data_IF_373003336371
#
_entry.id   IF_373003336371
#
_cell.length_a   1.000
_cell.length_b   1.000
_cell.length_c   1.000
_cell.angle_alpha   90.00
_cell.angle_beta   90.00
_cell.angle_gamma   90.00
#
_symmetry.space_group_name_H-M   'P 1'
#
loop_
_entity.id
_entity.type
_entity.pdbx_description
1 polymer ?
#
# COMPACT_ATOMS: atom_id res chain seq x y z
N UNK A 1 -12.85 -11.83 16.89
CA UNK A 1 -11.88 -12.36 16.35
C UNK A 1 -10.49 -11.72 16.60
N UNK A 2 -10.22 -11.18 15.40
CA UNK A 2 -9.04 -10.49 15.52
C UNK A 2 -8.28 -9.38 16.35
N UNK A 3 -9.14 -8.96 17.69
CA UNK A 3 -8.84 -8.31 18.80
C UNK A 3 -7.18 -8.58 19.32
N UNK A 4 -7.15 -9.99 19.83
CA UNK A 4 -6.16 -10.28 20.20
C UNK A 4 -5.05 -10.66 19.48
N UNK A 5 -3.79 -10.50 19.60
CA UNK A 5 -2.42 -11.40 19.12
C UNK A 5 -2.47 -13.00 19.32
N UNK A 6 -3.30 -13.14 18.62
CA UNK A 6 -2.73 -14.83 18.91
C UNK A 6 -1.96 -15.34 17.06
N UNK A 7 -1.51 -16.14 17.24
CA UNK A 7 -0.53 -17.00 16.21
C UNK A 7 -1.71 -17.73 15.74
N UNK A 8 -2.41 -18.51 15.93
CA UNK A 8 -3.72 -18.48 15.24
C UNK A 8 -4.33 -17.66 14.44
N UNK A 9 -4.43 -16.18 14.61
CA UNK A 9 -5.29 -15.25 14.02
C UNK A 9 -4.37 -14.81 12.86
N UNK A 10 -2.84 -15.47 12.30
CA UNK A 10 -2.72 -15.65 11.43
C UNK A 10 -3.07 -16.20 10.09
N UNK A 11 -3.57 -17.79 10.47
CA UNK A 11 -4.40 -18.96 9.89
C UNK A 11 -5.67 -18.31 9.49
N UNK A 12 -6.06 -17.95 10.66
CA UNK A 12 -7.59 -17.21 10.34
C UNK A 12 -7.73 -16.41 9.29
N UNK A 13 -6.74 -14.75 9.51
CA UNK A 13 -6.57 -14.19 8.39
C UNK A 13 -6.61 -14.66 7.28
N UNK A 14 -5.32 -15.28 6.65
CA UNK A 14 -5.57 -15.69 5.21
C UNK A 14 -7.02 -16.85 4.73
N UNK A 15 -7.50 -17.69 5.69
CA UNK A 15 -9.10 -18.20 5.52
C UNK A 15 -10.06 -16.66 4.55
N UNK A 16 -9.99 -15.86 6.17
CA UNK A 16 -10.65 -14.79 5.53
C UNK A 16 -10.55 -13.95 4.34
N UNK A 17 -9.15 -14.05 3.85
CA UNK A 17 -8.89 -13.29 3.02
C UNK A 17 -9.46 -13.80 1.58
N UNK A 18 -9.00 -15.13 1.87
CA UNK A 18 -9.34 -15.86 0.75
C UNK A 18 -10.50 -16.16 0.42
N UNK A 19 -11.56 -15.85 1.40
CA UNK A 19 -13.10 -16.14 1.15
C UNK A 19 -13.57 -14.86 0.78
N UNK A 20 -12.61 -13.83 0.96
CA UNK A 20 -12.94 -12.26 0.76
C UNK A 20 -12.94 -11.85 -0.51
N UNK A 21 -11.73 -13.04 -1.22
CA UNK A 21 -10.98 -12.26 -2.21
C UNK A 21 -11.52 -13.96 -3.80
N UNK A 22 -12.60 -15.08 -2.96
CA UNK A 22 -12.77 -15.91 -3.98
C UNK A 22 -13.45 -15.77 -5.58
N UNK A 23 -13.64 -14.26 -5.79
CA UNK A 23 -14.36 -14.01 -6.67
C UNK A 23 -13.07 -13.75 -8.10
N UNK A 24 -11.77 -13.65 -7.17
CA UNK A 24 -10.13 -13.89 -8.44
C UNK A 24 -9.72 -14.75 -9.15
N UNK A 25 -10.32 -15.92 -7.96
CA UNK A 25 -9.57 -17.24 -8.93
C UNK A 25 -10.89 -17.84 -9.61
N UNK A 26 -12.42 -17.20 -9.44
CA UNK A 26 -13.10 -18.40 -10.12
C UNK A 26 -13.68 -16.97 -11.65
N UNK A 27 -13.44 -15.94 -11.60
CA UNK A 27 -13.43 -14.83 -12.55
C UNK A 27 -11.75 -14.20 -13.17
N UNK A 28 -10.63 -14.86 -12.81
CA UNK A 28 -9.57 -14.44 -13.13
C UNK A 28 -9.53 -13.79 -14.26
N UNK A 29 -9.07 -12.69 -14.42
CA UNK A 29 -8.60 -12.27 -15.55
C UNK A 29 -7.26 -11.91 -15.91
N UNK A 30 -6.90 -12.15 -17.33
CA UNK A 30 -5.66 -11.82 -17.92
C UNK A 30 -4.90 -10.70 -17.47
N UNK A 31 -3.74 -10.17 -17.28
CA UNK A 31 -3.27 -8.99 -16.55
C UNK A 31 -2.36 -8.80 -18.26
N UNK A 32 -2.61 -7.93 -18.84
CA UNK A 32 -2.09 -7.56 -19.82
C UNK A 32 -0.97 -6.06 -19.39
N UNK A 33 0.31 -5.82 -19.17
CA UNK A 33 0.96 -4.56 -18.69
C UNK A 33 0.52 -4.12 -19.86
N UNK A 34 0.09 -2.88 -19.61
CA UNK A 34 -0.32 -1.46 -19.89
C UNK A 34 0.89 -0.42 -20.31
N UNK A 35 1.04 -0.25 -21.74
CA UNK A 35 2.02 0.63 -22.58
C UNK A 35 2.39 1.67 -21.63
N UNK A 36 1.90 2.01 -20.75
CA UNK A 36 2.25 3.35 -19.42
C UNK A 36 2.74 2.26 -18.48
N UNK A 37 3.06 0.79 -18.47
CA UNK A 37 3.85 0.47 -16.97
C UNK A 37 4.99 0.14 -17.31
N UNK A 38 5.82 0.49 -16.31
CA UNK A 38 7.70 0.37 -16.41
C UNK A 38 7.79 -1.13 -16.90
N UNK A 39 9.19 -0.70 -17.51
CA UNK A 39 9.86 -2.24 -17.96
C UNK A 39 9.72 -3.60 -17.44
N UNK A 40 10.19 -3.03 -16.13
CA UNK A 40 10.29 -3.90 -15.30
C UNK A 40 9.47 -4.53 -14.62
N UNK A 41 8.10 -4.05 -14.92
CA UNK A 41 6.86 -4.56 -14.75
C UNK A 41 6.35 -5.58 -15.78
N UNK A 42 6.83 -5.09 -17.39
CA UNK A 42 6.53 -6.12 -17.99
C UNK A 42 7.78 -6.94 -18.52
N UNK A 43 8.65 -6.98 -17.93
CA UNK A 43 9.92 -8.18 -17.25
C UNK A 43 9.42 -9.23 -16.57
N UNK A 44 8.34 -8.65 -15.63
CA UNK A 44 7.70 -9.51 -14.59
C UNK A 44 6.87 -10.32 -14.92
N UNK A 45 5.84 -9.79 -16.01
CA UNK A 45 4.57 -10.14 -16.67
C UNK A 45 4.84 -11.34 -17.58
N UNK A 46 6.23 -11.22 -18.19
CA UNK A 46 6.82 -11.92 -18.98
C UNK A 46 6.80 -13.06 -18.77
N UNK A 47 8.53 -12.82 -17.39
CA UNK A 47 8.44 -14.26 -16.98
C UNK A 47 7.76 -14.82 -16.28
N UNK A 48 6.78 -14.81 -15.78
CA UNK A 48 5.05 -15.44 -15.19
C UNK A 48 4.39 -16.07 -16.63
N UNK A 49 4.40 -15.56 -17.57
CA UNK A 49 3.77 -15.75 -18.95
C UNK A 49 4.94 -16.72 -19.92
N UNK A 50 5.67 -16.93 -19.75
CA UNK A 50 6.91 -18.16 -19.84
C UNK A 50 6.57 -19.41 -18.49
N UNK A 51 6.29 -18.90 -17.72
CA UNK A 51 5.97 -20.00 -16.76
C UNK A 51 4.46 -21.31 -17.13
N UNK A 52 3.57 -20.47 -17.66
CA UNK A 52 2.24 -21.39 -17.91
C UNK A 52 1.84 -20.58 -19.10
N UNK A 53 0.77 -21.31 -19.86
CA UNK A 53 -0.14 -20.98 -20.76
C UNK A 53 -1.26 -20.32 -20.17
N UNK A 54 -1.67 -20.61 -19.42
CA UNK A 54 -2.54 -20.16 -18.64
C UNK A 54 -2.57 -19.33 -17.48
N UNK A 55 -2.08 -18.11 -17.74
CA UNK A 55 -1.25 -17.10 -16.60
C UNK A 55 -2.30 -16.62 -15.67
N UNK A 56 -3.63 -16.56 -16.00
CA UNK A 56 -4.26 -15.95 -14.90
C UNK A 56 -4.83 -16.26 -13.79
N UNK A 57 -5.54 -17.36 -13.53
CA UNK A 57 -5.12 -17.69 -11.76
C UNK A 57 -3.48 -18.01 -11.31
N UNK A 58 -2.44 -17.91 -12.21
CA UNK A 58 -1.59 -17.83 -11.37
C UNK A 58 -0.89 -15.99 -10.98
N UNK A 59 -1.64 -15.05 -11.77
CA UNK A 59 -1.64 -14.02 -11.72
C UNK A 59 -2.59 -13.27 -9.96
N UNK A 60 -3.51 -13.78 -9.94
CA UNK A 60 -4.77 -14.13 -9.30
C UNK A 60 -4.04 -14.74 -7.74
N UNK A 61 -2.94 -15.90 -8.08
CA UNK A 61 -2.93 -16.36 -6.97
C UNK A 61 -1.30 -15.45 -6.22
N UNK A 62 -0.81 -14.85 -7.53
CA UNK A 62 0.36 -14.41 -6.69
C UNK A 62 -0.32 -12.67 -6.33
N UNK A 63 -1.00 -12.09 -6.98
CA UNK A 63 -2.00 -10.94 -6.50
C UNK A 63 -2.19 -11.11 -5.08
N UNK A 64 -2.89 -11.96 -4.78
CA UNK A 64 -3.37 -12.53 -3.33
C UNK A 64 -2.53 -12.78 -2.34
N UNK A 65 -0.86 -13.44 -2.71
CA UNK A 65 0.31 -13.94 -1.71
C UNK A 65 0.82 -12.10 -1.61
N UNK A 66 1.01 -11.14 -2.50
CA UNK A 66 1.15 -9.69 -2.18
C UNK A 66 0.41 -9.63 -1.52
N UNK A 67 -0.98 -8.67 -1.46
CA UNK A 67 -2.41 -8.08 -0.58
C UNK A 67 -2.16 -9.23 0.80
N UNK A 68 -2.03 -10.24 0.82
CA UNK A 68 -1.29 -10.88 2.61
C UNK A 68 -0.69 -10.42 3.04
N UNK A 69 0.54 -10.51 2.19
CA UNK A 69 2.00 -10.35 2.90
C UNK A 69 2.19 -8.82 3.27
N UNK A 70 0.99 -7.61 2.50
CA UNK A 70 0.79 -6.69 2.65
C UNK A 70 0.00 -6.57 3.67
N UNK A 71 -0.55 -6.97 4.07
CA UNK A 71 -1.90 -7.20 5.32
C UNK A 71 -0.57 -7.15 6.23
N UNK A 72 0.12 -8.65 6.59
CA UNK A 72 1.00 -8.62 7.92
C UNK A 72 1.82 -7.83 7.64
N UNK A 73 2.24 -7.13 6.93
CA UNK A 73 3.61 -5.67 6.90
C UNK A 73 2.77 -4.71 7.46
N UNK A 74 1.26 -4.43 7.13
CA UNK A 74 0.52 -3.41 7.89
C UNK A 74 0.42 -3.47 9.17
N UNK A 75 0.13 -4.76 9.40
CA UNK A 75 -0.09 -5.58 10.93
C UNK A 75 1.26 -5.36 11.89
N UNK A 76 2.72 -6.06 11.28
CA UNK A 76 3.80 -5.48 11.87
C UNK A 76 3.98 -4.52 12.05
N UNK A 77 3.80 -2.64 11.35
CA UNK A 77 3.82 -1.86 11.38
C UNK A 77 3.36 -1.75 12.73
N UNK A 78 2.26 -1.63 12.69
CA UNK A 78 1.24 -1.26 14.26
C UNK A 78 1.58 -1.32 14.74
N UNK A 79 1.80 -2.83 14.92
CA UNK A 79 2.48 -3.26 16.30
C UNK A 79 3.51 -3.62 17.70
N UNK A 80 4.23 -3.43 16.29
CA UNK A 80 6.28 -3.09 16.66
C UNK A 80 6.26 -1.79 17.20
N UNK A 81 5.50 -0.40 16.40
CA UNK A 81 5.78 1.09 16.77
C UNK A 81 4.63 1.11 17.97
N UNK A 82 3.27 0.06 18.00
CA UNK A 82 2.73 0.24 19.18
C UNK A 82 1.50 1.84 18.92
N UNK A 83 1.00 2.06 17.60
CA UNK A 83 0.27 3.04 17.07
C UNK A 83 -0.82 2.21 18.17
N UNK A 84 -1.16 1.35 18.14
CA UNK A 84 -2.66 0.68 19.00
C UNK A 84 -1.74 0.77 20.58
N UNK A 85 -3.01 0.56 21.56
CA UNK A 85 -2.63 0.50 22.94
C UNK A 85 -2.53 -1.13 23.36
N UNK A 86 -3.10 -1.64 22.55
CA UNK A 86 -2.73 -3.43 22.62
C UNK A 86 -2.20 -3.71 21.12
N UNK A 87 -1.92 -5.06 21.08
CA UNK A 87 -1.47 -5.28 19.63
C UNK A 87 -2.44 -6.19 19.12
N UNK A 88 -2.93 -6.01 18.05
CA UNK A 88 -4.28 -7.06 17.31
C UNK A 88 -3.82 -7.46 15.90
N UNK A 89 -4.62 -7.75 14.77
CA UNK A 89 -4.92 -8.46 13.92
C UNK A 89 -5.87 -7.46 13.09
N UNK A 90 -6.41 -6.38 13.53
CA UNK A 90 -7.19 -5.76 12.75
C UNK A 90 -6.54 -4.50 11.84
N UNK A 91 -5.98 -3.82 11.86
CA UNK A 91 -5.00 -3.42 10.75
C UNK A 91 -4.86 -4.57 9.65
N UNK A 92 -4.44 -5.57 9.59
CA UNK A 92 -4.18 -6.75 8.62
C UNK A 92 -5.48 -7.03 8.19
N UNK A 93 -6.73 -7.47 8.95
CA UNK A 93 -8.05 -7.52 8.76
C UNK A 93 -8.47 -5.99 7.60
N UNK A 94 -8.45 -5.04 8.49
CA UNK A 94 -8.76 -3.75 7.56
C UNK A 94 -7.96 -3.45 6.00
N UNK A 95 -6.92 -4.21 6.12
CA UNK A 95 -6.36 -3.97 4.45
C UNK A 95 -6.65 -4.79 3.93
N UNK A 96 -7.19 -6.23 4.28
CA UNK A 96 -7.61 -6.90 3.31
C UNK A 96 -9.13 -6.48 2.83
N UNK A 97 -9.88 -6.16 4.16
CA UNK A 97 -10.92 -5.52 3.25
C UNK A 97 -11.03 -4.00 2.43
N UNK A 98 -10.32 -3.61 2.83
CA UNK A 98 -10.61 -2.26 2.17
C UNK A 98 -9.81 -2.57 0.63
N UNK A 99 -8.94 -3.49 0.10
CA UNK A 99 -8.51 -3.77 -0.66
C UNK A 99 -9.37 -4.42 -1.51
N UNK A 100 -10.36 -5.30 -1.18
CA UNK A 100 -11.61 -5.69 -1.83
C UNK A 100 -12.74 -4.86 -1.88
N UNK A 101 -12.84 -3.92 -1.60
CA UNK A 101 -14.05 -2.72 -1.91
C UNK A 101 -13.83 -2.56 -3.69
N UNK A 102 -13.11 -2.84 -4.05
CA UNK A 102 -12.57 -2.51 -5.67
C UNK A 102 -11.90 -3.07 -6.18
N UNK A 103 -12.53 -3.90 -7.39
CA UNK A 103 -12.42 -4.85 -8.05
C UNK A 103 -10.29 -4.63 -8.47
N UNK A 104 -10.33 -3.49 -9.01
CA UNK A 104 -8.97 -3.05 -9.67
C UNK A 104 -7.84 -3.42 -8.48
N UNK A 105 -8.09 -3.41 -7.07
CA UNK A 105 -6.94 -3.38 -6.18
C UNK A 105 -7.55 -4.94 -5.88
N UNK A 106 -7.90 -6.00 -6.59
CA UNK A 106 -6.98 -7.53 -6.54
C UNK A 106 -6.42 -8.17 -7.19
N UNK A 107 -6.00 -7.11 -8.45
CA UNK A 107 -5.78 -8.03 -9.66
C UNK A 107 -4.00 -7.35 -9.12
N UNK A 108 -2.87 -7.99 -9.56
CA UNK A 108 -1.62 -7.87 -10.00
C UNK A 108 -1.35 -6.41 -11.00
N UNK A 109 -0.78 -5.23 -10.38
CA UNK A 109 -0.58 -4.52 -10.85
C UNK A 109 0.97 -3.89 -10.46
N UNK A 110 1.54 -3.30 -10.88
CA UNK A 110 2.56 -2.17 -10.97
C UNK A 110 2.31 -1.21 -9.61
N UNK A 111 1.36 -0.56 -9.36
CA UNK A 111 1.09 -0.26 -7.67
C UNK A 111 1.25 -0.82 -6.83
N UNK A 112 0.61 -2.05 -7.32
CA UNK A 112 0.51 -3.19 -6.26
C UNK A 112 2.11 -3.68 -5.47
N UNK A 113 2.85 -3.84 -6.51
CA UNK A 113 4.06 -4.59 -6.28
C UNK A 113 4.69 -3.27 -5.57
N UNK A 114 4.80 -2.24 -6.08
CA UNK A 114 5.19 -0.89 -5.49
C UNK A 114 5.02 -0.58 -4.21
N UNK A 115 3.57 -0.59 -3.81
CA UNK A 115 2.99 -0.76 -2.11
C UNK A 115 3.61 -1.45 -1.57
N UNK A 116 4.21 -2.63 -1.70
CA UNK A 116 4.97 -3.70 -1.01
C UNK A 116 6.20 -3.01 -0.68
N UNK A 117 6.85 -2.29 -1.05
CA UNK A 117 7.90 -1.99 -0.98
C UNK A 117 8.20 -0.44 -0.21
N UNK A 118 6.90 0.58 -0.35
CA UNK A 118 6.63 1.32 0.14
C UNK A 118 6.19 0.98 1.83
N UNK A 119 5.63 0.15 2.11
CA UNK A 119 5.03 -0.62 3.29
C UNK A 119 6.49 -0.75 4.41
N UNK A 120 6.89 -1.37 3.42
CA UNK A 120 8.41 -2.05 3.74
C UNK A 120 9.63 -0.48 3.89
N UNK A 121 9.54 0.58 3.15
CA UNK A 121 10.16 1.65 3.95
C UNK A 121 9.72 2.17 5.15
N UNK A 122 8.12 2.32 5.33
CA UNK A 122 7.91 2.91 6.77
C UNK A 122 7.97 2.20 7.43
N UNK A 123 7.81 0.90 7.47
CA UNK A 123 8.75 -0.04 8.71
C UNK A 123 9.99 0.15 8.81
N UNK A 124 11.05 0.71 7.90
CA UNK A 124 12.29 0.91 8.32
C UNK A 124 12.26 2.64 8.73
N UNK A 125 11.57 3.15 8.66
CA UNK A 125 11.23 4.43 8.81
C UNK A 125 11.42 4.90 10.31
N UNK A 126 10.09 4.37 10.44
CA UNK A 126 9.61 4.20 11.87
C UNK A 126 11.10 3.77 13.43
N UNK A 127 11.62 2.78 12.58
CA UNK A 127 12.34 2.13 13.40
C UNK A 127 13.96 2.97 13.86
N UNK A 128 14.04 4.11 13.18
CA UNK A 128 14.89 5.28 12.97
C UNK A 128 14.85 6.07 14.02
N UNK A 129 13.88 6.00 14.95
CA UNK A 129 13.10 6.82 16.36
C UNK A 129 14.47 6.79 16.87
N UNK A 130 14.94 7.69 17.38
CA UNK A 130 15.92 8.47 18.46
C UNK A 130 17.47 7.13 18.33
N UNK A 131 17.48 6.69 17.21
CA UNK A 131 19.01 5.92 16.44
C UNK A 131 20.13 7.01 16.19
N UNK A 132 21.17 6.94 17.28
CA UNK A 132 22.15 7.72 16.57
C UNK A 132 22.86 7.52 15.25
N UNK A 133 23.64 5.94 15.25
CA UNK A 133 23.46 5.53 13.94
C UNK A 133 22.69 4.90 12.86
N UNK A 134 22.45 5.24 11.68
CA UNK A 134 21.49 5.24 11.15
C UNK A 134 21.84 5.07 9.51
N UNK A 135 22.98 5.43 9.64
CA UNK A 135 23.52 5.21 8.00
C UNK A 135 23.09 4.35 6.71
N UNK A 136 22.97 2.86 7.15
CA UNK A 136 23.09 1.87 6.38
C UNK A 136 21.62 1.51 6.16
N UNK A 137 20.42 1.76 6.98
CA UNK A 137 18.97 1.89 7.21
C UNK A 137 18.44 2.90 6.52
N UNK A 138 18.97 4.26 6.43
CA UNK A 138 18.93 4.99 5.73
C UNK A 138 19.52 5.04 4.19
N UNK A 139 20.22 4.03 3.93
CA UNK A 139 20.85 3.91 2.29
C UNK A 139 19.70 2.94 2.12
N UNK A 140 19.39 2.02 2.64
CA UNK A 140 18.45 0.87 2.47
C UNK A 140 16.75 1.35 2.46
N UNK A 141 16.83 2.17 3.00
CA UNK A 141 15.46 2.79 2.93
C UNK A 141 15.58 3.86 0.89
N UNK A 142 16.33 4.36 0.72
CA UNK A 142 16.79 4.97 -0.30
C UNK A 142 16.39 3.77 -1.29
N UNK A 143 17.26 3.15 -1.09
CA UNK A 143 17.70 1.85 -2.14
C UNK A 143 15.87 1.28 -2.75
N UNK A 144 15.38 0.76 -1.70
CA UNK A 144 13.73 0.44 -1.74
C UNK A 144 12.85 1.64 -2.72
N UNK A 145 13.44 2.81 -2.35
CA UNK A 145 12.33 3.91 -3.04
C UNK A 145 12.76 3.38 -4.21
N UNK A 146 14.49 3.38 -4.50
CA UNK A 146 14.74 3.40 -6.48
C UNK A 146 13.82 2.06 -6.65
N UNK A 147 13.82 1.28 -6.16
CA UNK A 147 13.20 0.22 -6.69
C UNK A 147 11.97 0.40 -7.30
N UNK A 148 11.38 0.69 -5.96
CA UNK A 148 9.32 0.93 -6.02
C UNK A 148 9.27 1.61 -7.24
N UNK A 149 10.31 2.95 -7.54
CA UNK A 149 10.06 3.57 -8.80
C UNK A 149 10.12 3.36 -9.67
N UNK A 150 11.00 2.22 -10.01
CA UNK A 150 11.71 1.56 -11.16
C UNK A 150 9.90 0.47 -11.54
N UNK A 151 9.36 -0.35 -10.58
CA UNK A 151 8.12 -0.82 -11.21
C UNK A 151 6.74 0.33 -11.28
N UNK A 152 6.53 1.16 -10.56
CA UNK A 152 6.17 1.98 -10.56
C UNK A 152 6.57 3.68 -10.16
N UNK A 153 6.97 4.36 -11.40
CA UNK A 153 7.44 5.95 -11.43
C UNK A 153 6.82 6.95 -10.08
N UNK A 154 5.39 6.88 -10.33
CA UNK A 154 4.84 7.75 -9.36
C UNK A 154 4.90 7.83 -7.97
N UNK A 155 5.62 6.71 -7.42
CA UNK A 155 5.50 6.00 -6.10
C UNK A 155 7.48 6.93 -5.63
N UNK A 156 8.31 7.23 -6.63
CA UNK A 156 9.15 8.00 -6.26
C UNK A 156 8.46 9.49 -5.62
N UNK A 157 7.49 9.97 -5.39
CA UNK A 157 6.84 11.19 -4.94
C UNK A 157 7.22 10.88 -3.17
N UNK A 158 7.00 9.53 -3.01
CA UNK A 158 7.53 9.44 -1.90
C UNK A 158 8.62 9.47 -0.80
N UNK A 159 9.79 10.24 -1.79
CA UNK A 159 10.55 10.65 -1.61
C UNK A 159 10.72 11.78 -0.19
N UNK A 160 9.38 12.78 -0.74
CA UNK A 160 9.06 13.64 0.23
C UNK A 160 8.77 13.67 1.47
N UNK A 161 8.23 12.24 1.62
CA UNK A 161 7.51 12.18 2.74
C UNK A 161 8.27 11.56 3.83
N UNK A 162 9.49 10.77 3.15
CA UNK A 162 10.52 10.04 3.43
C UNK A 162 11.22 11.29 4.24
N UNK A 163 11.72 12.25 3.55
CA UNK A 163 12.62 13.22 3.77
C UNK A 163 11.83 13.80 5.11
N UNK A 164 10.35 14.38 5.20
CA UNK A 164 9.73 14.75 6.00
C UNK A 164 9.79 13.59 7.23
N UNK A 165 9.53 12.89 7.09
CA UNK A 165 9.66 11.91 8.47
C UNK A 165 10.78 11.41 9.10
N UNK A 166 12.44 11.94 8.32
CA UNK A 166 13.27 11.48 8.35
C UNK A 166 13.66 12.63 9.71
N UNK A 167 13.24 14.39 9.06
CA UNK A 167 13.09 15.73 10.03
C UNK A 167 12.28 15.49 10.92
N UNK A 168 11.13 14.70 10.87
CA UNK A 168 10.33 14.09 12.20
C UNK A 168 10.79 13.68 12.93
N UNK A 169 11.33 12.37 13.09
CA UNK A 169 11.72 11.28 13.17
C UNK A 169 13.47 11.73 14.34
N UNK A 170 13.74 12.77 13.90
CA UNK A 170 15.51 12.74 13.99
C UNK A 170 15.95 14.26 13.90
N UNK A 171 16.85 14.94 14.72
CA UNK A 171 17.60 15.99 13.99
C UNK A 171 18.22 15.44 12.75
N UNK A 172 18.23 16.80 11.69
CA UNK A 172 18.37 16.89 10.47
C UNK A 172 20.01 16.62 10.18
N UNK A 173 20.09 15.87 9.42
CA UNK A 173 21.61 15.41 9.30
C UNK A 173 21.71 15.51 7.41
N UNK A 174 22.56 16.47 6.72
CA UNK A 174 23.05 16.32 5.50
C UNK A 174 23.17 15.40 4.89
N UNK A 175 24.31 14.60 5.54
CA UNK A 175 24.92 13.32 4.92
C UNK A 175 24.20 12.68 5.23
N UNK A 176 22.51 12.37 5.86
CA UNK A 176 21.75 11.20 5.99
C UNK A 176 20.98 11.11 4.91
N UNK A 177 20.60 12.34 4.05
CA UNK A 177 19.81 13.20 2.76
C UNK A 177 20.84 12.71 2.37
N UNK A 178 21.82 12.92 1.45
CA UNK A 178 23.38 12.51 0.70
C UNK A 178 23.05 11.03 0.54
N UNK A 179 22.91 9.72 1.81
CA UNK A 179 23.09 8.52 1.94
C UNK A 179 21.81 8.14 1.30
N UNK A 180 20.75 8.87 1.63
CA UNK A 180 19.55 8.55 0.88
C UNK A 180 19.05 8.71 -0.26
N UNK A 181 19.31 9.53 -0.99
CA UNK A 181 19.67 9.70 -2.49
C UNK A 181 20.42 9.34 -3.53
N UNK A 182 21.56 8.83 -2.11
CA UNK A 182 22.57 7.62 -3.16
C UNK A 182 21.76 6.22 -3.55
N UNK A 183 21.23 5.56 -2.09
CA UNK A 183 20.76 4.69 -2.16
C UNK A 183 19.28 4.80 -3.51
N UNK A 184 18.90 5.95 -3.36
CA UNK A 184 17.62 6.18 -4.59
C UNK A 184 18.24 5.88 -5.73
N UNK A 185 19.32 6.66 -6.28
CA UNK A 185 20.27 6.78 -7.67
C UNK A 185 20.80 5.36 -7.89
N UNK A 186 20.68 4.10 -7.03
CA UNK A 186 21.10 3.23 -6.62
C UNK A 186 20.52 2.05 -8.17
N UNK A 187 19.42 1.72 -7.49
CA UNK A 187 18.91 0.97 -8.87
C UNK A 187 18.90 1.52 -10.30
N UNK A 188 18.92 3.09 -10.40
CA UNK A 188 19.06 3.80 -11.19
C UNK A 188 20.76 3.56 -12.47
N UNK A 189 21.63 3.45 -11.21
CA UNK A 189 22.65 3.23 -11.89
C UNK A 189 23.24 1.92 -12.79
N UNK A 190 22.62 1.07 -11.86
CA UNK A 190 22.66 -0.65 -12.32
C UNK A 190 21.82 -0.94 -13.55
N UNK A 191 20.99 -0.27 -13.66
CA UNK A 191 19.58 -0.54 -14.78
C UNK A 191 20.57 0.96 -16.31
N UNK A 192 21.31 1.92 -15.80
CA UNK A 192 22.08 2.43 -17.14
C UNK A 192 22.76 2.08 -17.13
N UNK A 193 23.57 1.15 -16.61
CA UNK A 193 25.02 0.72 -17.03
C UNK A 193 24.57 -0.59 -17.94
N UNK A 194 23.57 -1.38 -17.43
CA UNK A 194 22.82 -2.03 -18.55
C UNK A 194 22.08 -1.77 -19.46
N UNK A 195 21.85 -0.82 -19.81
CA UNK A 195 21.12 -0.09 -21.14
C UNK A 195 22.32 0.77 -21.86
N UNK A 196 23.23 0.89 -20.94
CA UNK A 196 24.76 1.50 -21.60
C UNK A 196 25.28 0.32 -22.78
N UNK A 197 25.73 -0.94 -21.72
CA UNK A 197 26.46 -2.06 -22.39
C UNK A 197 25.47 -2.62 -23.48
N UNK A 198 23.93 -2.50 -23.68
CA UNK A 198 23.50 -2.99 -24.59
C UNK A 198 23.02 -1.79 -25.54
N UNK A 199 24.21 -0.71 -25.94
CA UNK A 199 23.66 0.12 -26.69
C UNK A 199 21.95 0.60 -26.62
N UNK A 200 21.38 0.74 -26.17
CA UNK A 200 19.99 1.39 -25.51
C UNK A 200 20.19 2.45 -24.80
N UNK A 201 21.30 3.06 -24.22
CA UNK A 201 21.01 4.22 -23.37
C UNK A 201 20.40 5.20 -24.06
N UNK A 202 18.95 5.88 -23.07
CA UNK A 202 18.56 6.82 -23.53
C UNK A 202 18.10 7.38 -22.61
N UNK A 203 17.66 8.69 -22.79
CA UNK A 203 17.18 9.84 -21.17
C UNK A 203 15.82 8.99 -20.77
N UNK A 204 15.19 8.92 -22.45
CA UNK A 204 14.01 8.75 -22.45
C UNK A 204 13.28 7.67 -21.39
N UNK A 205 14.16 6.28 -21.06
CA UNK A 205 14.32 5.06 -20.52
C UNK A 205 13.86 5.43 -18.93
N UNK A 206 14.74 6.67 -18.51
CA UNK A 206 14.24 6.78 -16.67
C UNK A 206 13.20 7.85 -16.06
N UNK A 207 13.00 8.59 -16.98
CA UNK A 207 12.04 9.67 -16.85
C UNK A 207 10.69 9.40 -18.02
N UNK A 208 9.68 8.30 -17.47
CA UNK A 208 8.37 8.09 -18.31
C UNK A 208 8.26 9.74 -18.32
N UNK A 209 7.39 10.13 -19.67
CA UNK A 209 6.40 11.17 -19.71
C UNK A 209 5.56 11.49 -18.74
N UNK A 210 6.04 12.66 -17.75
CA UNK A 210 4.91 13.29 -17.20
C UNK A 210 3.90 14.09 -17.66
N UNK A 211 2.63 13.38 -17.71
CA UNK A 211 1.32 13.89 -18.26
C UNK A 211 0.24 13.97 -16.53
N UNK A 212 0.07 15.40 -16.26
CA UNK A 212 -0.98 15.48 -15.18
C UNK A 212 -2.17 15.64 -16.00
N UNK A 213 -3.24 13.86 -16.00
CA UNK A 213 -4.34 14.17 -16.32
C UNK A 213 -5.13 14.34 -15.48
N UNK A 214 -6.44 14.53 -16.16
CA UNK A 214 -8.04 14.07 -14.54
C UNK A 214 -8.31 13.07 -15.15
N UNK A 215 -8.39 11.84 -14.41
CA UNK A 215 -9.10 10.83 -14.63
C UNK A 215 -10.08 10.94 -15.09
N UNK A 216 -10.76 10.34 -15.91
CA UNK A 216 -12.37 10.67 -16.12
C UNK A 216 -12.79 8.84 -15.74
N UNK A 217 -13.55 9.61 -14.21
CA UNK A 217 -14.12 8.40 -13.57
C UNK A 217 -15.91 8.36 -14.17
N UNK A 218 -16.09 7.27 -13.86
CA UNK A 218 -17.25 6.84 -14.74
C UNK A 218 -18.06 6.38 -13.42
N UNK A 219 -18.77 7.66 -12.69
CA UNK A 219 -19.18 8.01 -11.78
C UNK A 219 -20.46 6.71 -11.51
N UNK A 220 -20.78 5.71 -10.14
CA UNK A 220 -21.35 4.74 -10.39
C UNK A 220 -21.73 4.72 -8.83
N UNK A 221 -23.15 4.79 -8.46
CA UNK A 221 -23.97 4.41 -7.28
C UNK A 221 -22.73 3.36 -6.17
N UNK A 222 -22.48 2.24 -7.03
CA UNK A 222 -21.61 1.46 -6.26
C UNK A 222 -19.82 2.13 -5.96
N UNK A 223 -19.62 3.16 -6.71
CA UNK A 223 -18.35 3.66 -6.63
C UNK A 223 -18.93 4.66 -5.30
N UNK A 224 -19.63 5.48 -5.21
CA UNK A 224 -19.86 6.42 -4.46
C UNK A 224 -20.23 5.26 -2.72
N UNK A 225 -20.84 4.39 -3.14
CA UNK A 225 -21.11 3.52 -1.48
C UNK A 225 -19.72 3.10 -1.51
N UNK A 226 -18.54 2.71 -1.96
CA UNK A 226 -17.27 2.19 -1.80
C UNK A 226 -16.35 2.93 -1.05
N UNK A 227 -16.90 4.79 -1.37
CA UNK A 227 -15.96 5.45 -0.72
C UNK A 227 -16.55 5.98 0.08
N UNK A 228 -17.67 5.84 0.67
CA UNK A 228 -18.26 6.69 1.71
C UNK A 228 -18.09 5.12 2.82
N UNK A 229 -17.85 3.64 2.89
CA UNK A 229 -17.51 2.81 2.92
C UNK A 229 -15.76 2.88 3.13
N UNK A 230 -15.25 3.65 2.51
CA UNK A 230 -13.92 4.08 3.13
C UNK A 230 -13.69 4.88 4.10
N UNK A 231 -14.06 6.35 3.40
CA UNK A 231 -14.58 7.41 4.07
C UNK A 231 -14.87 7.60 5.88
N UNK A 232 -15.66 6.57 5.90
CA UNK A 232 -16.73 6.62 7.29
C UNK A 232 -15.66 6.60 8.14
N UNK A 233 -15.34 5.15 8.33
CA UNK A 233 -14.20 4.74 9.39
C UNK A 233 -13.11 4.79 9.35
N UNK A 234 -12.35 5.32 8.56
CA UNK A 234 -11.20 6.40 8.44
C UNK A 234 -11.64 7.77 9.37
N UNK A 235 -12.47 8.33 9.27
CA UNK A 235 -12.72 9.46 10.28
C UNK A 235 -13.04 9.46 11.29
N UNK A 236 -14.26 7.92 11.64
CA UNK A 236 -14.33 7.95 13.01
C UNK A 236 -12.75 6.98 13.73
N UNK A 237 -11.88 6.76 12.58
CA UNK A 237 -11.04 6.18 13.42
C UNK A 237 -9.51 7.22 13.58
N UNK A 238 -9.39 8.27 12.29
CA UNK A 238 -8.89 9.78 13.37
C UNK A 238 -9.35 10.16 14.02
N UNK A 239 -11.09 10.44 14.94
CA UNK A 239 -11.34 10.83 15.81
C UNK A 239 -10.77 10.31 16.77
N UNK A 240 -10.97 9.02 17.05
CA UNK A 240 -10.13 8.23 17.88
C UNK A 240 -8.65 8.20 18.30
N UNK A 241 -8.05 8.18 17.43
CA UNK A 241 -6.78 8.73 16.96
C UNK A 241 -6.37 9.68 17.73
N UNK A 242 -6.90 10.96 17.23
CA UNK A 242 -6.62 11.72 18.20
C UNK A 242 -7.08 12.59 19.52
N UNK A 243 -8.35 11.79 20.03
CA UNK A 243 -8.68 11.53 21.21
C UNK A 243 -7.36 11.07 22.26
N UNK A 244 -6.85 9.95 21.87
CA UNK A 244 -5.65 9.18 22.26
C UNK A 244 -4.33 9.68 22.23
N UNK A 245 -3.83 10.65 21.40
CA UNK A 245 -2.93 11.23 20.94
C UNK A 245 -2.21 11.47 21.92
N UNK A 246 -3.09 12.68 23.05
CA UNK A 246 -1.99 12.73 24.36
C UNK A 246 -1.65 11.89 25.05
N UNK A 247 -1.96 10.65 25.27
CA UNK A 247 -1.72 9.43 26.45
C UNK A 247 -0.92 8.63 25.54
N UNK A 248 0.11 9.00 24.34
CA UNK A 248 0.62 8.37 23.68
C UNK A 248 2.31 8.89 24.08
N UNK A 249 3.08 7.67 23.48
CA UNK A 249 4.72 8.28 23.78
C UNK A 249 5.19 9.42 22.35
N UNK A 250 5.58 9.87 22.47
CA UNK A 250 6.60 10.75 21.51
C UNK A 250 6.39 10.00 20.04
N UNK A 251 7.16 8.96 20.09
CA UNK A 251 7.71 8.03 18.87
C UNK A 251 6.48 8.01 18.15
N UNK A 252 5.30 6.81 19.06
CA UNK A 252 3.76 7.03 18.49
C UNK A 252 3.40 8.05 18.07
N UNK A 253 3.19 9.28 18.82
CA UNK A 253 2.75 10.61 17.83
C UNK A 253 3.61 10.65 16.67
N UNK A 254 4.94 10.91 16.48
CA UNK A 254 5.70 11.11 15.42
C UNK A 254 4.98 10.05 14.31
N UNK A 255 4.94 9.05 14.71
CA UNK A 255 4.55 8.25 13.51
C UNK A 255 3.22 8.27 13.08
N UNK A 256 2.49 8.21 13.94
CA UNK A 256 1.31 8.94 13.43
C UNK A 256 0.64 10.14 12.67
N UNK A 257 1.84 11.17 12.71
CA UNK A 257 1.93 12.47 11.76
C UNK A 257 2.60 11.97 10.99
N UNK A 258 3.36 11.11 10.39
CA UNK A 258 3.98 10.89 9.16
C UNK A 258 3.05 9.58 8.58
N UNK A 259 2.37 9.09 9.09
CA UNK A 259 1.14 8.28 8.43
C UNK A 259 0.43 9.12 8.21
N UNK A 260 -0.25 10.72 8.52
CA UNK A 260 -1.06 11.83 7.88
C UNK A 260 -0.28 12.10 6.64
N UNK A 261 1.26 12.57 7.11
CA UNK A 261 1.66 13.13 5.98
C UNK A 261 1.51 11.96 4.41
N UNK A 262 1.54 10.71 4.99
CA UNK A 262 1.56 9.91 3.55
C UNK A 262 0.32 10.16 2.94
N UNK A 263 -0.97 10.70 3.07
CA UNK A 263 -2.47 10.63 2.97
C UNK A 263 -2.19 11.70 1.76
N UNK A 264 -1.82 13.31 1.81
CA UNK A 264 -1.71 13.66 0.19
C UNK A 264 -1.72 13.21 -0.87
N UNK A 265 0.00 12.53 -0.13
CA UNK A 265 0.85 12.32 -1.61
C UNK A 265 0.34 11.13 -2.13
N UNK A 266 0.05 10.20 -1.26
CA UNK A 266 -0.81 9.10 -2.06
C UNK A 266 -1.80 9.77 -2.82
N UNK A 267 -2.40 10.54 -2.26
CA UNK A 267 -4.00 10.82 -2.96
C UNK A 267 -3.36 11.66 -4.24
N UNK A 268 -2.46 12.30 -4.20
CA UNK A 268 -1.92 12.89 -5.51
C UNK A 268 -1.71 12.29 -6.57
N UNK A 269 -1.02 11.64 -6.10
CA UNK A 269 -0.23 10.02 -7.09
C UNK A 269 -0.65 10.17 -8.54
N UNK A 270 -1.87 9.45 -8.58
CA UNK A 270 -3.02 9.15 -9.63
C UNK A 270 -2.81 10.49 -10.36
N UNK A 271 -2.99 11.28 -10.21
CA UNK A 271 -3.04 12.54 -11.21
C UNK A 271 -1.26 12.31 -11.86
N UNK A 272 -0.35 11.84 -11.33
CA UNK A 272 0.99 11.61 -12.30
C UNK A 272 0.45 10.58 -13.46
N UNK A 273 1.07 10.35 -14.54
CA UNK A 273 0.51 9.20 -15.74
C UNK A 273 -0.66 8.80 -15.35
N UNK A 274 -1.57 9.13 -15.30
CA UNK A 274 -3.07 8.59 -15.02
C UNK A 274 -3.40 7.45 -16.88
N UNK A 275 -3.83 6.23 -16.19
CA UNK A 275 -4.93 5.29 -17.11
C UNK A 275 -6.16 5.98 -16.02
N UNK A 276 -7.06 5.62 -16.76
CA UNK A 276 -8.30 5.37 -16.12
C UNK A 276 -9.06 4.84 -15.28
N UNK A 277 -7.86 3.91 -14.65
CA UNK A 277 -8.16 3.20 -13.53
C UNK A 277 -7.91 3.37 -12.26
N UNK A 278 -8.57 3.05 -11.25
CA UNK A 278 -7.88 3.20 -9.69
C UNK A 278 -7.16 2.61 -9.53
N UNK A 279 -6.51 1.70 -9.80
CA UNK A 279 -5.39 0.75 -9.73
C UNK A 279 -4.25 1.39 -8.51
N UNK A 280 -3.93 3.08 -9.51
CA UNK A 280 -2.84 3.80 -8.32
C UNK A 280 -3.47 4.12 -7.04
N UNK A 281 -4.47 4.35 -6.73
CA UNK A 281 -5.01 4.36 -5.39
C UNK A 281 -5.03 3.40 -4.45
N UNK A 282 -4.04 2.09 -4.62
CA UNK A 282 -4.10 1.32 -3.61
C UNK A 282 -2.99 1.37 -2.86
N UNK A 283 -2.09 2.96 -3.14
CA UNK A 283 -1.14 3.13 -2.11
C UNK A 283 -1.88 3.81 -1.21
N UNK A 284 -3.03 4.61 -0.96
CA UNK A 284 -3.74 4.82 -0.09
C UNK A 284 -4.12 3.70 0.66
N UNK A 285 -4.19 2.41 0.44
CA UNK A 285 -4.96 1.70 1.37
C UNK A 285 -4.26 1.01 2.64
N UNK A 286 -2.85 1.61 2.72
CA UNK A 286 -1.81 1.34 4.11
C UNK A 286 -2.17 2.60 5.14
N UNK A 287 -2.20 3.64 4.81
CA UNK A 287 -2.72 4.42 6.03
C UNK A 287 -4.46 4.44 6.16
N UNK A 288 -4.88 4.21 5.27
CA UNK A 288 -6.43 3.95 5.90
C UNK A 288 -6.33 3.03 6.69
N UNK A 289 -6.09 1.76 6.28
CA UNK A 289 -6.03 -0.07 6.89
C UNK A 289 -5.72 0.74 8.53
N UNK A 290 -4.80 1.70 9.11
CA UNK A 290 -4.47 1.64 10.20
C UNK A 290 -5.19 2.64 10.92
N UNK A 291 -5.93 3.57 10.29
CA UNK A 291 -7.04 4.16 10.93
C UNK A 291 -7.91 3.73 11.24
N UNK A 292 -8.89 2.64 9.97
CA UNK A 292 -9.90 2.07 10.37
C UNK A 292 -9.87 0.86 10.99
N UNK A 293 -8.29 0.00 11.95
CA UNK A 293 -7.92 -0.29 12.62
C UNK A 293 -8.54 0.41 14.31
N UNK A 294 -8.33 1.24 14.03
CA UNK A 294 -8.50 2.24 15.31
C UNK A 294 -10.11 2.40 15.30
N UNK A 295 -10.79 2.51 14.42
CA UNK A 295 -12.46 2.42 14.58
C UNK A 295 -12.76 1.00 14.95
N UNK A 296 -12.25 -0.16 14.91
CA UNK A 296 -12.65 -1.47 14.99
C UNK A 296 -12.28 -1.84 17.14
N UNK A 297 -11.08 -1.07 17.48
CA UNK A 297 -10.44 -1.30 18.56
C UNK A 297 -11.10 -0.40 19.76
N UNK A 298 -10.97 1.16 19.64
CA UNK A 298 -11.43 2.29 20.84
C UNK A 298 -12.67 1.85 21.20
N UNK A 299 -13.81 1.51 20.66
CA UNK A 299 -15.41 2.26 20.63
C UNK A 299 -15.53 0.91 22.35
N UNK A 300 -16.22 1.46 22.79
CA UNK A 300 -16.03 0.58 24.14
C UNK A 300 -17.31 -0.32 24.20
N UNK A 301 -18.85 0.51 23.20
CA UNK A 301 -19.70 -0.40 22.57
C UNK A 301 -19.64 -1.44 21.32
N UNK A 302 -19.63 -2.57 21.26
CA UNK A 302 -19.06 -3.48 20.39
C UNK A 302 -20.27 -3.23 19.15
N UNK A 303 -21.23 -2.71 19.02
CA UNK A 303 -22.53 -2.60 17.75
C UNK A 303 -21.55 -1.77 16.94
N UNK A 304 -21.20 -0.48 17.49
CA UNK A 304 -20.59 0.23 16.13
C UNK A 304 -19.51 -0.45 15.33
N UNK A 305 -18.49 -1.16 15.79
CA UNK A 305 -17.33 -1.76 15.33
C UNK A 305 -18.15 -3.50 14.61
N UNK A 306 -18.81 -3.95 14.72
CA UNK A 306 -19.49 -4.90 14.35
C UNK A 306 -20.59 -4.58 13.25
N UNK A 307 -21.38 -3.23 13.00
CA UNK A 307 -22.14 -2.76 12.37
C UNK A 307 -21.06 -2.64 11.00
N UNK A 308 -20.65 -1.56 11.16
CA UNK A 308 -19.61 -1.34 9.85
C UNK A 308 -18.87 -2.40 9.73
N UNK A 309 -18.50 -3.26 10.56
CA UNK A 309 -17.71 -4.64 9.90
C UNK A 309 -18.84 -5.43 8.90
N UNK A 310 -19.76 -5.91 9.53
CA UNK A 310 -21.03 -6.64 8.84
C UNK A 310 -21.42 -5.93 7.08
N UNK A 311 -21.61 -4.36 7.57
CA UNK A 311 -21.93 -3.52 6.09
C UNK A 311 -20.91 -3.99 5.43
N UNK A 312 -19.61 -3.79 5.16
CA UNK A 312 -18.32 -3.44 4.36
C UNK A 312 -18.33 -5.15 4.72
N UNK A 313 -18.65 -6.28 4.47
CA UNK A 313 -18.43 -7.60 4.13
C UNK A 313 -19.47 -7.27 3.20
N UNK A 314 -20.77 -7.46 3.78
CA UNK A 314 -22.06 -7.71 3.34
C UNK A 314 -22.15 -7.18 2.21
N UNK A 315 -21.54 -5.44 2.04
CA UNK A 315 -21.36 -5.05 1.13
C UNK A 315 -20.51 -5.26 -0.26
N UNK A 316 -19.37 -5.78 0.01
CA UNK A 316 -17.99 -6.75 -0.88
C UNK A 316 -18.76 -8.05 -1.32
N UNK A 317 -19.31 -8.66 -0.62
CA UNK A 317 -20.10 -10.20 -1.01
C UNK A 317 -21.21 -9.73 -2.06
N UNK A 318 -21.99 -8.57 -1.65
CA UNK A 318 -22.89 -8.27 -2.45
C UNK A 318 -22.62 -8.12 -4.32
N UNK A 319 -21.35 -7.26 -4.10
CA UNK A 319 -20.74 -6.34 -5.17
C UNK A 319 -20.11 -7.77 -6.04
N UNK A 320 -19.53 -8.65 -5.25
CA UNK A 320 -18.78 -9.97 -5.75
C UNK A 320 -19.53 -11.03 -6.71
N UNK A 321 -21.06 -11.16 -6.13
CA UNK A 321 -21.75 -12.10 -6.42
C UNK A 321 -22.90 -11.94 -6.91
N UNK A 322 -23.61 -10.18 -6.36
CA UNK A 322 -24.90 -9.96 -7.07
C UNK A 322 -24.90 -8.81 -8.60
N UNK A 323 -23.63 -8.23 -8.58
CA UNK A 323 -23.22 -7.79 -9.57
C UNK A 323 -21.84 -7.80 -10.42
N UNK A 324 -22.23 -7.39 -12.09
CA UNK A 324 -21.28 -7.70 -12.70
C UNK A 324 -19.97 -7.39 -12.83
N UNK A 325 -19.57 -6.13 -11.66
CA UNK A 325 -18.32 -4.99 -11.89
C UNK A 325 -17.06 -6.41 -11.17
N UNK A 326 -17.60 -7.34 -10.96
CA UNK A 326 -16.07 -8.66 -10.64
C UNK A 326 -15.96 -9.46 -11.55
N UNK A 327 -16.92 -9.19 -12.79
CA UNK A 327 -16.99 -10.51 -13.82
C UNK A 327 -15.89 -9.43 -14.78
#
# INVERSE_FOLDING_TARGET
MFRQKSPGNIIVLFFFGMLLKLPLFFHPKQIIATENDEDFYHWLIKGLDSISTNNAVLCSLVAFLFLYIQALMVNYLVNEYRLMQKPSYLPAMAYLLLTSLLPEWNFLSSPLIASTFIIWIFIKLFSLYNVSSARGSIYNIGLLLGISSYFYFPSATFLICILLGLIILKPFRLNEVVLLLMGCLTPYYFIGAYLFLNDKLSIANFFPHIAVVVPVIKSTIWLAISILLLAIPFLVGGFFVQTHLHKMLIQVRKSWSILLLYLPLAFFIPFVNSNSSFNNWILLVVPFATFHASTYFYPAKKFMPNLLFFLTIGYILYMQYGTNVWQ
#
